data_IF_458810206592
#
_entry.id   IF_458810206592
#
_cell.length_a   1.000
_cell.length_b   1.000
_cell.length_c   1.000
_cell.angle_alpha   90.00
_cell.angle_beta   90.00
_cell.angle_gamma   90.00
#
_symmetry.space_group_name_H-M   'P 1'
#
loop_
_entity.id
_entity.type
_entity.pdbx_description
1 polymer ?
#
# COMPACT_ATOMS: atom_id res chain seq x y z
N UNK A 1 -1.31 -26.73 20.36
CA UNK A 1 -0.91 -25.88 19.69
C UNK A 1 -0.25 -25.16 19.82
N UNK A 2 0.14 -24.11 20.60
CA UNK A 2 1.73 -23.62 20.93
C UNK A 2 2.91 -23.87 20.69
N UNK A 3 2.85 -25.40 21.35
CA UNK A 3 4.44 -26.16 21.36
C UNK A 3 4.61 -26.49 20.25
N UNK A 4 3.43 -26.84 19.42
CA UNK A 4 3.69 -27.35 17.96
C UNK A 4 3.90 -26.35 17.21
N UNK A 5 3.44 -24.99 17.28
CA UNK A 5 3.75 -23.99 16.08
C UNK A 5 5.29 -23.62 16.69
N UNK A 6 5.87 -23.19 17.96
CA UNK A 6 7.05 -23.31 18.01
C UNK A 6 7.85 -24.19 17.61
N UNK A 7 7.69 -25.44 17.87
CA UNK A 7 8.73 -26.20 17.00
C UNK A 7 8.78 -26.04 15.23
N UNK A 8 7.65 -25.89 15.09
CA UNK A 8 7.76 -26.11 13.62
C UNK A 8 8.44 -24.90 12.77
N UNK A 9 8.42 -23.33 13.44
CA UNK A 9 9.24 -22.69 13.08
C UNK A 9 10.68 -21.75 13.70
N UNK A 10 10.68 -23.31 14.05
CA UNK A 10 12.26 -23.25 15.45
C UNK A 10 12.47 -22.09 16.34
N UNK A 11 11.37 -21.50 16.54
CA UNK A 11 11.73 -20.20 17.84
C UNK A 11 10.84 -20.83 19.24
N UNK A 12 11.93 -20.15 19.96
CA UNK A 12 11.38 -20.70 21.50
C UNK A 12 9.99 -19.59 21.99
N UNK A 13 9.30 -20.36 22.79
CA UNK A 13 7.59 -19.90 23.58
C UNK A 13 8.30 -20.13 24.46
N UNK A 14 8.17 -19.54 25.85
CA UNK A 14 8.15 -19.61 27.02
C UNK A 14 8.51 -18.12 27.73
N UNK A 15 8.87 -18.31 29.16
CA UNK A 15 8.75 -17.07 30.20
C UNK A 15 9.97 -15.96 29.46
N UNK A 16 10.65 -16.44 29.15
CA UNK A 16 12.01 -15.59 28.27
C UNK A 16 11.81 -14.83 27.23
N UNK A 17 11.03 -15.63 26.61
CA UNK A 17 10.25 -15.69 24.90
C UNK A 17 8.92 -15.66 25.01
N UNK A 18 8.23 -14.31 25.47
CA UNK A 18 6.74 -13.92 25.47
C UNK A 18 6.04 -14.05 24.35
N UNK A 19 6.37 -13.35 23.06
CA UNK A 19 6.15 -13.38 21.70
C UNK A 19 6.16 -14.09 20.84
N UNK A 20 5.28 -15.43 20.09
CA UNK A 20 5.57 -16.18 18.95
C UNK A 20 4.55 -15.45 18.22
N UNK A 21 5.51 -15.29 16.86
CA UNK A 21 4.72 -14.89 15.86
C UNK A 21 4.98 -16.17 14.53
N UNK A 22 4.19 -16.66 13.53
CA UNK A 22 4.05 -17.33 12.61
C UNK A 22 3.24 -16.85 11.59
N UNK A 23 3.80 -17.27 10.46
CA UNK A 23 2.82 -17.45 9.01
C UNK A 23 3.09 -18.55 8.54
N UNK A 24 2.29 -18.95 7.39
CA UNK A 24 1.51 -20.06 6.49
C UNK A 24 1.61 -19.09 5.78
N UNK A 25 1.40 -19.45 4.35
CA UNK A 25 0.69 -19.23 3.59
C UNK A 25 -0.57 -18.26 3.11
N UNK A 26 -1.69 -18.47 4.15
CA UNK A 26 -2.76 -17.83 4.16
C UNK A 26 -3.36 -17.38 5.97
N UNK A 27 -2.50 -17.99 6.93
CA UNK A 27 -2.41 -17.68 7.74
C UNK A 27 -1.02 -16.60 8.76
N UNK A 28 -1.80 -15.67 9.43
CA UNK A 28 -0.89 -15.11 10.11
C UNK A 28 -1.19 -15.44 11.37
N UNK A 29 -0.51 -15.74 12.45
CA UNK A 29 -0.80 -16.27 14.03
C UNK A 29 0.47 -15.24 14.84
N UNK A 30 -0.62 -14.71 16.05
CA UNK A 30 0.23 -14.43 17.16
C UNK A 30 -0.17 -14.66 18.03
N UNK A 31 0.91 -14.98 19.14
CA UNK A 31 0.75 -15.47 20.11
C UNK A 31 1.82 -14.86 21.28
N UNK A 32 0.87 -14.65 22.72
CA UNK A 32 1.52 -13.89 23.68
C UNK A 32 1.32 -15.03 24.59
N UNK A 33 2.44 -15.30 25.32
CA UNK A 33 2.82 -16.47 26.45
C UNK A 33 1.92 -16.31 28.00
N UNK A 34 1.61 -16.65 28.51
CA UNK A 34 0.42 -16.51 29.81
C UNK A 34 1.12 -15.29 30.83
N UNK A 35 2.79 -15.83 30.85
CA UNK A 35 3.58 -15.00 31.67
C UNK A 35 3.57 -13.62 31.69
N UNK A 36 3.06 -12.82 30.41
CA UNK A 36 2.44 -11.64 29.91
C UNK A 36 0.76 -11.39 29.76
N UNK A 37 0.01 -12.20 29.64
CA UNK A 37 -1.19 -12.33 29.25
C UNK A 37 -2.04 -12.84 30.33
N UNK A 38 -2.17 -12.15 31.38
CA UNK A 38 -2.75 -12.38 32.80
C UNK A 38 -3.62 -13.61 32.94
N UNK A 39 -5.05 -13.10 31.12
CA UNK A 39 -5.79 -14.06 31.38
C UNK A 39 -5.93 -15.16 30.59
N UNK A 40 -4.45 -15.83 30.47
CA UNK A 40 -3.92 -16.83 29.92
C UNK A 40 -3.43 -16.48 28.75
N UNK A 41 -2.76 -17.46 27.96
CA UNK A 41 -2.40 -17.56 27.16
C UNK A 41 -2.85 -16.67 25.64
N UNK A 42 -2.95 -15.73 25.11
CA UNK A 42 -3.52 -14.93 24.13
C UNK A 42 -3.29 -15.78 22.48
N UNK A 43 -4.08 -15.62 21.55
CA UNK A 43 -3.92 -16.39 20.39
C UNK A 43 -4.86 -15.72 19.31
N UNK A 44 -3.82 -15.16 18.74
CA UNK A 44 -4.72 -14.19 17.63
C UNK A 44 -3.93 -14.85 16.11
N UNK A 45 -5.56 -15.22 15.01
CA UNK A 45 -5.00 -15.55 13.91
C UNK A 45 -5.96 -14.56 13.03
N UNK A 46 -5.14 -14.15 12.12
CA UNK A 46 -5.42 -13.18 10.81
C UNK A 46 -5.17 -14.22 9.84
N UNK A 47 -6.31 -13.97 8.80
CA UNK A 47 -6.68 -14.39 7.37
C UNK A 47 -5.83 -13.82 6.21
N UNK A 48 -4.72 -14.39 5.55
CA UNK A 48 -4.34 -13.39 4.55
C UNK A 48 -3.89 -14.33 3.81
N UNK A 49 -5.61 -13.83 2.51
CA UNK A 49 -5.62 -14.72 1.02
C UNK A 49 -4.46 -14.29 0.13
N UNK A 50 -3.97 -15.52 -0.14
CA UNK A 50 -3.37 -15.21 -1.55
C UNK A 50 -3.82 -15.05 -2.73
N UNK A 51 -4.76 -14.51 -2.75
CA UNK A 51 -5.96 -14.50 -3.60
C UNK A 51 -6.23 -12.67 -3.57
N UNK A 52 -6.68 -12.49 -4.72
CA UNK A 52 -7.23 -11.08 -4.96
C UNK A 52 -8.73 -11.09 -4.40
N UNK A 53 -9.28 -10.98 -3.32
CA UNK A 53 -10.95 -10.81 -3.28
C UNK A 53 -11.28 -9.93 -3.62
N UNK A 54 -11.48 -8.55 -4.55
CA UNK A 54 -11.67 -7.78 -5.43
C UNK A 54 -11.22 -7.94 -6.85
N UNK A 55 -13.16 -7.75 -7.32
CA UNK A 55 -12.98 -7.87 -8.74
C UNK A 55 -13.41 -6.45 -9.47
N UNK A 56 -13.52 -6.07 -10.45
CA UNK A 56 -13.88 -4.92 -11.10
C UNK A 56 -15.49 -4.80 -10.75
N UNK A 57 -16.62 -5.84 -11.15
CA UNK A 57 -17.43 -6.02 -10.53
C UNK A 57 -18.06 -5.81 -9.30
N UNK A 58 -17.34 -6.06 -8.62
CA UNK A 58 -17.96 -6.23 -7.20
C UNK A 58 -17.44 -5.24 -6.68
N UNK A 59 -16.51 -4.15 -7.08
CA UNK A 59 -16.44 -3.16 -5.99
C UNK A 59 -17.22 -2.16 -6.47
N UNK A 60 -17.79 -1.98 -7.93
CA UNK A 60 -19.16 -1.47 -8.35
C UNK A 60 -20.44 -1.80 -7.67
N UNK A 61 -20.61 -2.69 -7.73
CA UNK A 61 -21.84 -3.46 -6.91
C UNK A 61 -21.74 -2.70 -5.36
N UNK A 62 -20.48 -3.48 -4.66
CA UNK A 62 -20.65 -2.61 -3.43
C UNK A 62 -20.60 -1.46 -3.02
N UNK A 63 -20.62 -0.32 -4.48
CA UNK A 63 -20.14 1.28 -4.00
C UNK A 63 -18.75 1.35 -3.88
N UNK A 64 -17.88 0.70 -3.70
CA UNK A 64 -16.48 0.86 -3.25
C UNK A 64 -15.88 2.31 -3.91
N UNK A 65 -16.09 2.60 -5.46
CA UNK A 65 -15.83 3.79 -6.00
C UNK A 65 -17.15 4.05 -6.66
N UNK A 66 -16.82 5.34 -7.51
CA UNK A 66 -17.66 5.65 -9.05
C UNK A 66 -17.00 4.91 -10.24
N UNK A 67 -17.66 4.94 -11.28
CA UNK A 67 -16.89 3.83 -11.91
C UNK A 67 -15.60 4.72 -12.28
N UNK A 68 -15.29 5.97 -12.59
CA UNK A 68 -14.76 6.95 -13.00
C UNK A 68 -13.42 7.18 -12.26
N UNK A 69 -13.89 6.90 -11.15
CA UNK A 69 -12.54 6.45 -9.98
C UNK A 69 -11.69 5.74 -10.24
N UNK A 70 -12.58 4.65 -10.53
CA UNK A 70 -12.08 2.82 -10.54
C UNK A 70 -10.93 3.26 -11.73
N UNK A 71 -11.46 3.57 -12.80
CA UNK A 71 -10.64 3.98 -14.30
C UNK A 71 -9.88 4.93 -14.37
N UNK A 72 -9.33 5.93 -13.55
CA UNK A 72 -8.67 6.91 -13.32
C UNK A 72 -7.75 5.82 -12.35
N UNK A 73 -7.91 5.35 -11.32
CA UNK A 73 -6.71 4.42 -10.97
C UNK A 73 -6.05 3.48 -11.53
N UNK A 74 -6.95 2.81 -12.20
CA UNK A 74 -6.37 1.29 -13.32
C UNK A 74 -5.30 2.00 -14.23
N UNK A 75 -5.67 3.67 -14.81
CA UNK A 75 -5.27 4.73 -15.30
C UNK A 75 -3.66 5.42 -14.92
N UNK A 76 -4.21 5.22 -13.61
CA UNK A 76 -2.54 5.87 -12.88
C UNK A 76 -1.71 4.65 -12.94
N UNK A 77 -2.08 2.97 -12.91
CA UNK A 77 -0.86 2.23 -12.92
C UNK A 77 -0.47 2.15 -13.85
N UNK A 78 -1.20 1.84 -15.10
CA UNK A 78 -0.49 2.27 -16.56
C UNK A 78 0.18 3.27 -16.67
N UNK A 79 0.23 4.13 -16.18
CA UNK A 79 0.86 5.68 -16.01
C UNK A 79 2.45 4.92 -15.08
N UNK A 80 2.23 4.52 -14.12
CA UNK A 80 3.32 4.21 -13.29
C UNK A 80 3.55 5.36 -12.01
N UNK A 81 2.21 5.47 -11.79
CA UNK A 81 1.87 6.23 -11.04
C UNK A 81 2.03 5.73 -9.19
N UNK A 82 3.26 6.68 -8.63
CA UNK A 82 3.48 6.22 -7.01
C UNK A 82 2.22 6.45 -6.26
N UNK A 83 1.64 5.45 -5.72
CA UNK A 83 0.53 5.17 -4.70
C UNK A 83 0.40 5.23 -3.76
N UNK A 84 -0.04 6.16 -2.59
CA UNK A 84 -0.42 5.62 -1.19
C UNK A 84 -1.37 5.32 -0.80
N UNK A 85 -1.48 4.33 -0.30
CA UNK A 85 -3.43 3.71 0.46
C UNK A 85 -3.20 4.07 1.47
N UNK A 86 -3.88 4.93 2.12
CA UNK A 86 -4.33 5.22 3.67
C UNK A 86 -5.50 4.73 4.07
N UNK A 87 -5.51 4.90 5.77
CA UNK A 87 -6.52 4.30 6.01
C UNK A 87 -6.57 3.68 7.81
N UNK A 88 -7.38 3.51 8.28
CA UNK A 88 -7.41 3.20 9.88
C UNK A 88 -7.01 0.97 9.45
N UNK A 89 -6.38 0.93 10.72
CA UNK A 89 -6.16 -0.69 10.63
C UNK A 89 -7.71 -1.32 10.63
N UNK A 90 -7.69 -2.16 9.44
CA UNK A 90 -8.46 -3.50 9.23
C UNK A 90 -9.25 -2.77 8.08
N UNK A 91 -9.07 -1.42 7.49
CA UNK A 91 -9.89 -0.31 6.56
C UNK A 91 -9.88 -1.46 5.11
N UNK A 92 -8.38 -2.44 4.93
CA UNK A 92 -8.86 -2.93 3.41
C UNK A 92 -7.50 -1.76 2.75
N UNK A 93 -6.79 -1.67 3.35
CA UNK A 93 -5.80 -0.79 2.33
C UNK A 93 -4.95 -1.91 1.65
N UNK A 94 -4.40 -2.83 2.30
CA UNK A 94 -3.62 -3.89 1.59
C UNK A 94 -4.58 -4.55 0.47
N UNK A 95 -5.54 -4.63 0.44
CA UNK A 95 -6.84 -5.69 -0.29
C UNK A 95 -6.66 -4.48 -1.37
N UNK A 96 -6.72 -3.18 -0.96
CA UNK A 96 -7.02 -2.60 -2.36
C UNK A 96 -5.51 -2.06 -2.89
N UNK A 97 -4.89 -2.40 -2.34
CA UNK A 97 -3.59 -2.22 -3.01
C UNK A 97 -2.93 -3.13 -4.20
N UNK A 98 -3.48 -4.65 -3.34
CA UNK A 98 -3.64 -5.70 -4.71
C UNK A 98 -4.45 -6.19 -5.55
N UNK A 99 -5.18 -5.16 -5.41
CA UNK A 99 -6.37 -5.53 -6.93
C UNK A 99 -5.81 -4.77 -8.07
N UNK A 100 -5.05 -3.03 -7.35
CA UNK A 100 -4.23 -2.26 -8.73
C UNK A 100 -3.16 -3.24 -9.00
N UNK A 101 -2.76 -3.82 -8.38
CA UNK A 101 -1.50 -5.10 -8.70
C UNK A 101 -1.43 -5.48 -9.45
N UNK A 102 -2.83 -6.21 -10.06
CA UNK A 102 -2.81 -7.12 -10.66
C UNK A 102 -3.03 -6.74 -12.15
N UNK A 103 -2.89 -5.82 -12.36
CA UNK A 103 -2.90 -4.31 -13.97
C UNK A 103 -1.33 -4.14 -14.05
N UNK A 104 -0.35 -4.29 -13.29
CA UNK A 104 1.06 -4.26 -13.56
C UNK A 104 1.17 -5.02 -14.66
N UNK A 105 2.18 -4.75 -15.31
CA UNK A 105 2.53 -5.57 -16.85
C UNK A 105 3.65 -6.83 -16.26
N UNK A 106 3.14 -8.00 -16.81
CA UNK A 106 3.94 -9.04 -16.34
C UNK A 106 5.58 -9.32 -16.48
N UNK A 107 5.98 -8.66 -17.72
CA UNK A 107 7.19 -8.23 -17.82
C UNK A 107 8.16 -7.46 -17.24
N UNK A 108 6.92 -6.73 -16.38
CA UNK A 108 8.22 -5.17 -15.81
C UNK A 108 8.00 -6.07 -13.91
N UNK A 109 9.56 -6.16 -13.23
CA UNK A 109 9.77 -6.81 -12.42
C UNK A 109 9.50 -5.87 -11.13
N UNK A 110 8.12 -6.78 -10.47
CA UNK A 110 8.27 -6.24 -8.97
C UNK A 110 9.04 -6.97 -7.95
N UNK A 111 9.01 -5.98 -7.10
CA UNK A 111 10.14 -6.55 -5.52
C UNK A 111 8.84 -5.81 -4.27
N UNK A 112 8.52 -7.30 -3.92
CA UNK A 112 7.47 -6.60 -2.49
C UNK A 112 8.36 -6.62 -1.47
N UNK A 113 8.45 -5.75 -0.25
CA UNK A 113 9.10 -5.57 0.58
C UNK A 113 7.88 -5.95 2.03
N UNK A 114 7.61 -6.80 2.85
CA UNK A 114 6.74 -7.26 3.62
C UNK A 114 7.86 -7.56 5.10
N UNK A 115 6.96 -7.56 6.09
CA UNK A 115 7.24 -8.02 7.66
C UNK A 115 6.33 -8.90 7.72
N UNK A 116 5.18 -9.42 7.12
CA UNK A 116 4.33 -10.33 6.80
C UNK A 116 3.67 -10.50 6.15
N UNK A 117 3.91 -11.71 5.33
CA UNK A 117 2.83 -12.01 4.14
C UNK A 117 1.29 -11.81 4.03
N UNK A 118 1.65 -10.93 3.16
CA UNK A 118 0.17 -10.30 2.98
C UNK A 118 -0.07 -9.65 1.45
N UNK A 119 0.78 -9.45 0.90
CA UNK A 119 0.31 -8.90 -0.37
C UNK A 119 0.52 -10.26 -1.47
N UNK A 120 1.83 -11.09 -1.67
CA UNK A 120 1.69 -12.49 -2.06
C UNK A 120 1.19 -12.01 -3.56
N UNK A 121 2.50 -11.28 -3.82
CA UNK A 121 2.24 -11.06 -5.36
C UNK A 121 2.39 -12.19 -6.30
N UNK A 122 3.74 -12.79 -6.47
CA UNK A 122 3.50 -13.89 -7.57
C UNK A 122 2.43 -14.93 -7.57
N UNK A 123 1.54 -15.38 -6.16
CA UNK A 123 0.18 -16.05 -6.72
C UNK A 123 -0.68 -14.58 -7.12
N UNK A 124 -0.77 -13.67 -7.00
CA UNK A 124 -1.81 -13.07 -7.41
C UNK A 124 -1.58 -12.27 -9.05
N UNK A 125 -0.13 -12.42 -9.41
CA UNK A 125 -0.11 -12.44 -10.91
C UNK A 125 0.94 -13.93 -11.56
N UNK A 126 0.47 -14.43 -11.86
CA UNK A 126 1.23 -15.46 -12.16
C UNK A 126 2.34 -15.85 -13.09
N UNK A 127 3.24 -15.61 -13.52
CA UNK A 127 4.23 -15.46 -14.78
C UNK A 127 4.75 -14.21 -14.52
N UNK A 128 4.36 -13.55 -13.54
CA UNK A 128 5.19 -12.10 -13.23
C UNK A 128 6.42 -12.15 -12.71
N UNK A 129 7.55 -11.15 -13.64
CA UNK A 129 8.60 -11.11 -13.07
C UNK A 129 8.84 -10.59 -11.57
N UNK A 130 9.14 -11.59 -10.46
CA UNK A 130 8.65 -11.26 -9.11
C UNK A 130 9.47 -11.56 -8.10
N UNK A 131 10.01 -10.61 -6.98
CA UNK A 131 10.46 -11.04 -6.05
C UNK A 131 9.88 -10.44 -4.53
N UNK A 132 9.77 -11.37 -3.94
CA UNK A 132 9.20 -10.96 -2.80
C UNK A 132 10.25 -11.22 -1.55
N UNK A 133 10.59 -10.08 -0.79
CA UNK A 133 11.53 -9.70 0.44
C UNK A 133 10.76 -9.92 1.36
N UNK A 134 11.26 -10.83 2.50
CA UNK A 134 10.91 -10.98 3.97
C UNK A 134 11.69 -9.85 4.92
N UNK A 135 11.35 -9.14 5.30
CA UNK A 135 12.20 -8.09 6.31
C UNK A 135 12.40 -8.94 8.03
N UNK A 136 12.80 -8.62 8.90
CA UNK A 136 13.21 -9.49 10.07
C UNK A 136 14.46 -9.29 10.72
N UNK A 137 14.56 -9.88 11.70
CA UNK A 137 15.92 -9.46 12.55
C UNK A 137 17.30 -10.09 11.97
N UNK A 138 18.08 -8.67 11.71
CA UNK A 138 19.24 -8.79 10.67
C UNK A 138 19.05 -8.22 9.28
N UNK A 139 17.73 -7.42 8.68
CA UNK A 139 17.32 -7.49 7.80
C UNK A 139 16.25 -6.46 7.59
N UNK A 140 16.29 -5.24 7.53
CA UNK A 140 15.33 -4.40 7.80
C UNK A 140 14.83 -3.82 6.76
N UNK A 141 14.01 -2.82 6.70
CA UNK A 141 13.33 -2.71 5.14
C UNK A 141 14.09 -1.18 5.02
N UNK A 142 15.03 -0.67 5.43
CA UNK A 142 16.37 0.31 4.69
C UNK A 142 17.23 -0.74 3.92
N UNK A 143 17.62 -1.96 4.66
CA UNK A 143 18.34 -2.70 3.73
C UNK A 143 17.67 -3.58 2.69
N UNK A 144 16.75 -3.47 2.93
CA UNK A 144 15.64 -4.56 1.75
C UNK A 144 15.41 -3.60 0.49
N UNK A 145 15.10 -2.34 1.10
CA UNK A 145 14.89 -1.69 -0.30
C UNK A 145 16.21 -1.17 -1.14
N UNK A 146 17.71 -0.97 -0.16
CA UNK A 146 18.77 -0.42 -0.80
C UNK A 146 19.00 -2.07 -1.65
N UNK A 147 18.92 -3.27 -0.73
CA UNK A 147 19.21 -4.25 -1.83
C UNK A 147 18.05 -4.28 -2.77
N UNK A 148 17.23 -3.81 -3.07
CA UNK A 148 16.55 -4.13 -4.36
C UNK A 148 16.47 -3.05 -5.48
N UNK A 149 17.60 -1.83 -5.22
CA UNK A 149 18.53 -1.19 -6.25
C UNK A 149 18.97 -2.27 -7.16
N UNK A 150 19.83 -2.96 -7.02
CA UNK A 150 20.73 -3.88 -7.71
C UNK A 150 20.10 -4.95 -8.07
N UNK A 151 18.74 -4.97 -8.14
CA UNK A 151 18.15 -6.22 -8.41
C UNK A 151 17.08 -5.65 -9.63
N UNK A 152 17.70 -4.42 -10.44
CA UNK A 152 16.81 -3.64 -11.48
C UNK A 152 15.31 -3.82 -11.48
N UNK A 153 14.63 -3.15 -10.37
CA UNK A 153 13.04 -3.39 -10.25
C UNK A 153 12.43 -2.17 -11.41
N UNK A 154 11.35 -2.48 -11.81
CA UNK A 154 10.26 -1.84 -12.20
C UNK A 154 9.23 -1.12 -10.87
N UNK A 155 9.38 -1.63 -10.43
CA UNK A 155 8.35 -1.66 -9.20
C UNK A 155 8.77 -2.27 -7.62
N UNK A 156 8.48 -1.31 -7.03
CA UNK A 156 8.94 -1.40 -5.84
C UNK A 156 7.78 -1.25 -4.56
N UNK A 157 7.22 -2.50 -3.91
CA UNK A 157 5.94 -2.01 -3.30
C UNK A 157 6.60 -2.84 -1.63
N UNK A 158 6.45 -1.62 -0.73
CA UNK A 158 6.21 -1.84 0.57
C UNK A 158 4.94 -1.65 1.26
N UNK A 159 4.78 -2.54 1.86
CA UNK A 159 3.45 -3.32 2.59
C UNK A 159 2.67 -2.31 3.55
N UNK A 160 3.98 -1.71 4.28
CA UNK A 160 3.36 -1.09 5.23
C UNK A 160 4.68 -0.15 4.79
N UNK A 161 4.11 1.49 5.13
CA UNK A 161 5.03 2.26 5.52
C UNK A 161 5.18 3.37 7.38
N UNK A 162 5.80 3.19 8.04
CA UNK A 162 5.68 3.37 9.25
C UNK A 162 6.89 3.88 10.31
N UNK A 163 8.01 4.24 9.98
CA UNK A 163 9.12 4.88 10.34
C UNK A 163 10.41 5.47 8.87
N UNK A 164 11.20 5.32 9.36
CA UNK A 164 12.59 6.16 8.58
C UNK A 164 12.30 5.39 6.97
N UNK A 165 12.45 4.19 6.98
CA UNK A 165 12.08 3.55 5.92
C UNK A 165 11.07 4.44 4.48
N UNK A 166 10.23 5.29 5.19
CA UNK A 166 9.73 6.00 4.07
C UNK A 166 10.82 7.00 3.77
N UNK A 167 11.86 7.12 3.95
CA UNK A 167 12.76 8.13 3.26
C UNK A 167 13.76 7.50 1.90
N UNK A 168 13.98 6.09 2.27
CA UNK A 168 14.52 5.72 1.40
C UNK A 168 13.79 4.60 0.21
N UNK A 169 12.65 4.80 0.70
CA UNK A 169 11.28 4.57 -0.43
C UNK A 169 10.89 6.05 -1.75
N UNK A 170 10.88 6.86 -1.02
CA UNK A 170 11.07 8.34 -1.43
C UNK A 170 12.22 8.73 -2.40
N UNK A 171 13.57 7.97 -1.94
CA UNK A 171 14.64 7.85 -2.70
C UNK A 171 14.62 7.23 -3.87
N UNK A 172 14.16 5.67 -3.87
CA UNK A 172 13.82 4.64 -4.94
C UNK A 172 12.60 5.57 -6.20
N UNK A 173 11.91 6.00 -5.29
CA UNK A 173 10.55 7.16 -6.43
C UNK A 173 11.24 7.93 -6.79
N UNK A 174 12.43 8.85 -6.60
CA UNK A 174 13.10 9.83 -7.18
C UNK A 174 14.20 9.15 -8.33
N UNK A 175 14.68 8.00 -8.29
CA UNK A 175 15.24 7.30 -9.64
C UNK A 175 14.58 7.19 -10.37
N UNK A 176 13.15 6.75 -10.49
CA UNK A 176 12.16 6.58 -11.73
C UNK A 176 11.96 4.62 -11.37
N UNK A 177 12.14 4.39 -10.18
CA UNK A 177 11.31 3.40 -9.86
C UNK A 177 9.89 3.44 -9.33
N UNK A 178 8.97 3.18 -9.73
CA UNK A 178 7.66 3.20 -9.24
C UNK A 178 7.35 2.15 -8.08
N UNK A 179 5.91 2.41 -7.21
CA UNK A 179 5.34 1.86 -6.61
C UNK A 179 3.76 2.33 -5.52
N UNK A 180 3.82 1.20 -4.72
CA UNK A 180 2.46 1.20 -3.73
C UNK A 180 3.10 0.77 -2.42
N UNK A 181 2.86 2.20 -1.62
CA UNK A 181 2.66 1.94 0.16
C UNK A 181 1.57 1.84 0.76
N UNK A 182 1.32 1.30 1.96
CA UNK A 182 0.27 1.37 2.88
C UNK A 182 0.38 2.55 3.89
N UNK A 183 -0.56 3.05 4.43
CA UNK A 183 0.00 3.84 5.80
C UNK A 183 -1.06 4.09 6.70
N UNK A 184 -1.09 4.60 7.79
CA UNK A 184 -1.92 4.64 8.65
C UNK A 184 -2.60 5.88 8.27
N UNK A 185 -3.04 6.45 8.14
CA UNK A 185 -3.74 8.02 7.45
C UNK A 185 -5.25 8.13 7.91
N UNK A 186 -5.67 9.26 8.39
CA UNK A 186 -7.25 9.58 8.40
C UNK A 186 -7.60 10.88 7.37
N UNK A 187 -6.97 11.81 6.81
CA UNK A 187 -7.38 12.56 5.65
C UNK A 187 -6.08 12.71 4.57
N UNK A 188 -6.16 12.17 3.27
CA UNK A 188 -4.87 12.32 2.41
C UNK A 188 -4.38 13.93 2.46
N UNK A 189 -4.88 14.89 2.70
CA UNK A 189 -4.34 16.06 2.98
C UNK A 189 -3.15 16.66 4.08
N UNK A 190 -3.50 15.37 4.77
CA UNK A 190 -2.21 15.15 6.33
C UNK A 190 -1.23 14.20 5.53
N UNK A 191 -1.41 13.56 4.46
CA UNK A 191 -0.17 12.50 4.35
C UNK A 191 1.49 13.22 4.18
N UNK A 192 1.59 14.52 3.65
CA UNK A 192 2.70 14.84 4.06
C UNK A 192 3.47 15.24 4.95
N UNK A 193 2.83 15.90 5.73
CA UNK A 193 3.01 16.02 7.70
C UNK A 193 2.85 14.59 8.21
N UNK A 194 2.30 13.50 7.91
CA UNK A 194 2.34 12.18 8.36
C UNK A 194 4.14 11.58 7.91
N UNK A 195 4.40 11.54 6.70
CA UNK A 195 5.43 10.97 6.16
C UNK A 195 6.35 11.79 6.97
N UNK A 196 6.60 12.95 6.76
CA UNK A 196 7.41 14.13 7.84
C UNK A 196 7.82 13.42 8.98
N UNK A 197 6.80 13.58 9.60
CA UNK A 197 6.43 12.84 11.51
C UNK A 197 7.50 11.64 11.67
N UNK A 198 7.41 10.98 10.14
CA UNK A 198 8.41 9.52 10.64
C UNK A 198 9.88 9.57 10.05
N UNK A 199 9.97 10.73 9.63
CA UNK A 199 11.37 10.58 9.54
C UNK A 199 12.50 11.66 10.69
N UNK A 200 13.28 10.77 11.20
CA UNK A 200 14.59 11.15 12.03
C UNK A 200 15.27 12.29 11.36
N UNK A 201 14.87 13.37 12.21
CA UNK A 201 15.97 14.77 12.15
C UNK A 201 15.82 15.18 10.63
N UNK A 202 14.79 15.38 10.59
CA UNK A 202 15.26 16.57 9.25
C UNK A 202 15.46 17.58 9.33
N UNK A 203 16.59 17.90 8.63
CA UNK A 203 17.62 19.24 9.00
C UNK A 203 16.83 19.97 7.92
N UNK A 204 15.85 20.19 6.75
CA UNK A 204 15.65 20.80 6.00
C UNK A 204 14.30 20.02 5.45
N UNK A 205 12.89 20.21 6.92
CA UNK A 205 11.70 19.90 6.56
C UNK A 205 11.08 20.33 5.14
N UNK A 206 11.49 21.49 4.37
CA UNK A 206 10.92 22.11 3.49
C UNK A 206 11.05 21.58 2.31
N UNK A 207 12.17 20.90 2.09
CA UNK A 207 13.16 19.94 0.96
C UNK A 207 12.40 18.56 1.32
N UNK A 208 12.19 18.07 2.36
CA UNK A 208 11.65 17.10 2.46
C UNK A 208 10.40 16.94 2.07
N UNK A 209 9.06 18.21 2.33
CA UNK A 209 7.96 18.43 1.87
C UNK A 209 7.97 18.21 0.41
N UNK A 210 8.62 19.12 -0.01
CA UNK A 210 8.90 19.16 -2.01
C UNK A 210 9.17 17.61 -2.36
N UNK A 211 10.00 17.18 -1.66
CA UNK A 211 10.26 15.60 -2.51
C UNK A 211 8.79 15.14 -2.34
N UNK A 212 7.97 15.03 -1.23
CA UNK A 212 6.79 14.28 -1.01
C UNK A 212 5.60 14.63 -2.15
N UNK A 213 5.49 15.92 -2.44
CA UNK A 213 4.67 16.22 -3.64
C UNK A 213 5.45 16.15 -4.81
N UNK A 214 6.33 15.67 -5.05
CA UNK A 214 6.82 15.65 -6.37
C UNK A 214 7.01 14.45 -6.33
N UNK A 215 7.12 13.13 -5.59
CA UNK A 215 7.47 11.86 -5.80
C UNK A 215 6.15 11.10 -5.31
N UNK A 216 5.69 11.74 -4.62
CA UNK A 216 3.75 10.87 -4.46
C UNK A 216 2.92 11.23 -5.40
N UNK A 217 2.51 10.30 -5.86
CA UNK A 217 1.72 10.75 -7.08
C UNK A 217 0.15 11.09 -6.65
N UNK A 218 -0.16 9.73 -6.27
CA UNK A 218 -1.61 10.23 -5.69
C UNK A 218 -1.56 9.28 -4.15
N UNK A 219 -2.88 9.80 -3.39
CA UNK A 219 -2.78 9.06 -2.01
C UNK A 219 -4.64 8.91 -2.46
N UNK A 220 -4.68 7.45 -1.73
CA UNK A 220 -6.25 7.10 -1.70
C UNK A 220 -6.69 6.40 0.04
N UNK A 221 -7.56 7.24 -0.04
CA UNK A 221 -8.11 7.16 1.57
C UNK A 221 -9.09 5.87 1.32
N UNK A 222 -8.96 5.02 2.08
CA UNK A 222 -10.04 3.66 2.60
C UNK A 222 -10.30 3.75 3.56
N UNK A 223 -12.13 3.47 3.53
CA UNK A 223 -13.16 3.73 5.08
C UNK A 223 -13.37 2.33 5.01
N UNK A 224 -13.98 1.92 6.15
CA UNK A 224 -14.80 0.84 7.04
C UNK A 224 -15.77 1.51 7.77
N UNK A 225 -17.37 1.38 7.27
CA UNK A 225 -17.96 1.59 8.20
C UNK A 225 -19.21 0.38 8.17
N UNK A 226 -19.20 0.09 9.16
CA UNK A 226 -20.08 -0.55 10.09
C UNK A 226 -21.78 -0.31 10.17
N UNK A 227 -22.68 -1.04 9.38
CA UNK A 227 -23.96 -0.89 9.88
C UNK A 227 -24.40 -1.47 11.12
N UNK A 228 -25.61 -1.26 11.32
CA UNK A 228 -26.52 -1.59 12.12
C UNK A 228 -26.82 -3.02 12.44
N UNK A 229 -26.85 -3.62 11.45
CA UNK A 229 -26.97 -5.30 11.17
C UNK A 229 -25.60 -5.86 10.97
N UNK A 230 -24.35 -5.24 11.73
CA UNK A 230 -23.29 -5.64 11.74
C UNK A 230 -22.80 -6.06 10.19
N UNK A 231 -23.11 -5.66 9.09
CA UNK A 231 -22.33 -5.84 7.74
C UNK A 231 -21.24 -4.71 7.76
N UNK A 232 -20.09 -5.22 7.01
CA UNK A 232 -19.30 -3.93 6.81
C UNK A 232 -18.69 -3.94 5.70
N UNK A 233 -18.78 -2.74 5.64
CA UNK A 233 -18.43 -1.48 3.85
C UNK A 233 -17.41 -1.23 3.80
N UNK A 234 -16.65 -1.28 2.76
CA UNK A 234 -15.31 -0.40 2.75
C UNK A 234 -15.60 0.04 1.39
N UNK A 235 -15.04 1.64 1.32
CA UNK A 235 -15.25 2.65 0.20
C UNK A 235 -13.91 3.36 0.31
N UNK A 236 -13.47 4.44 -1.36
CA UNK A 236 -13.04 5.01 -1.40
C UNK A 236 -13.43 6.52 -0.82
N UNK A 237 -13.00 6.93 0.11
CA UNK A 237 -13.23 7.91 1.09
C UNK A 237 -12.59 9.20 0.25
N UNK A 238 -11.70 9.24 0.09
CA UNK A 238 -10.71 9.99 -0.29
C UNK A 238 -9.91 9.98 -1.16
N UNK A 239 -9.37 10.76 -2.40
CA UNK A 239 -8.42 10.52 -3.96
C UNK A 239 -7.56 11.85 -3.70
N UNK A 240 -7.13 12.56 -3.71
CA UNK A 240 -6.12 13.36 -4.22
C UNK A 240 -4.98 12.68 -5.15
N UNK A 241 -4.17 14.06 -5.67
CA UNK A 241 -3.12 14.14 -6.36
C UNK A 241 -2.07 15.41 -5.92
N UNK A 242 -1.11 14.42 -6.20
CA UNK A 242 0.11 15.89 -5.27
C UNK A 242 1.00 16.29 -6.29
N UNK A 243 1.31 17.59 -6.14
CA UNK A 243 1.48 18.29 -7.66
C UNK A 243 3.07 19.30 -7.09
N UNK A 244 3.79 19.72 -7.44
CA UNK A 244 4.79 20.81 -7.03
C UNK A 244 5.01 21.75 -8.53
N UNK A 245 4.13 23.01 -8.78
CA UNK A 245 3.77 23.58 -9.70
C UNK A 245 4.76 25.26 -9.09
N UNK A 246 5.53 25.17 -9.97
CA UNK A 246 5.76 26.83 -9.56
C UNK A 246 6.45 26.79 -8.62
N UNK A 247 7.34 26.25 -8.02
CA UNK A 247 8.11 26.40 -6.74
C UNK A 247 6.66 25.93 -5.63
N UNK A 248 5.64 25.79 -5.60
CA UNK A 248 4.50 25.43 -4.78
C UNK A 248 3.95 23.99 -4.70
N UNK A 249 3.69 23.89 -3.46
CA UNK A 249 3.39 22.67 -2.96
C UNK A 249 1.34 22.39 -3.41
N UNK A 250 1.20 21.91 -4.25
CA UNK A 250 -0.47 21.58 -4.75
C UNK A 250 -1.04 20.16 -4.39
N UNK A 251 -2.50 20.05 -3.67
CA UNK A 251 -3.00 18.91 -3.47
C UNK A 251 -4.53 19.11 -4.61
N UNK A 252 -4.39 18.42 -5.18
CA UNK A 252 -5.98 18.29 -6.27
C UNK A 252 -7.06 17.07 -5.56
N UNK A 253 -8.14 17.49 -5.10
CA UNK A 253 -8.83 16.50 -4.55
C UNK A 253 -9.80 16.49 -5.66
N UNK A 254 -9.95 14.39 -6.00
CA UNK A 254 -10.54 14.56 -6.91
C UNK A 254 -12.26 13.54 -6.02
N UNK A 255 -11.53 12.30 -4.92
CA UNK A 255 -13.02 12.54 -3.93
C UNK A 255 -12.74 12.94 -2.71
N UNK A 256 -14.02 13.66 -2.12
CA UNK A 256 -13.97 13.88 -0.66
C UNK A 256 -15.70 13.07 -0.55
N UNK A 257 -15.74 12.79 0.97
CA UNK A 257 -16.50 12.47 1.51
C UNK A 257 -17.07 10.83 0.55
N UNK A 258 -16.43 10.57 -0.10
CA UNK A 258 -16.98 9.23 -1.46
C UNK A 258 -17.60 9.63 -1.83
N UNK A 259 -17.19 10.71 -2.33
CA UNK A 259 -18.17 11.49 -3.84
C UNK A 259 -17.22 11.98 -4.72
N UNK A 260 -17.12 11.89 -6.37
CA UNK A 260 -16.49 12.74 -7.26
C UNK A 260 -16.30 13.97 -7.27
N UNK A 261 -15.67 14.84 -6.47
CA UNK A 261 -15.89 16.38 -6.66
C UNK A 261 -15.05 17.10 -7.58
N UNK A 262 -14.13 16.68 -8.23
CA UNK A 262 -13.37 17.32 -9.25
C UNK A 262 -12.75 16.31 -10.25
N UNK A 263 -12.42 16.47 -11.34
CA UNK A 263 -12.05 15.86 -12.49
C UNK A 263 -10.80 16.68 -12.97
N UNK A 264 -9.94 17.77 -11.86
CA UNK A 264 -9.48 18.48 -12.23
C UNK A 264 -7.97 17.80 -11.80
N UNK A 265 -7.16 17.71 -12.76
CA UNK A 265 -5.81 16.53 -12.79
C UNK A 265 -4.30 18.03 -12.72
N UNK A 266 -3.27 17.47 -12.02
CA UNK A 266 -2.60 18.07 -12.29
C UNK A 266 -1.44 18.28 -13.65
N UNK A 267 -0.75 19.50 -14.10
CA UNK A 267 -0.07 19.55 -15.86
C UNK A 267 0.70 18.53 -15.79
N UNK A 268 1.44 18.13 -14.25
CA UNK A 268 2.17 16.94 -14.74
C UNK A 268 1.34 15.89 -14.55
N UNK A 269 0.71 15.64 -13.78
CA UNK A 269 -0.42 14.61 -13.80
C UNK A 269 -0.62 13.84 -15.45
N UNK A 270 -1.66 15.24 -15.87
CA UNK A 270 -1.96 15.31 -17.10
C UNK A 270 -0.86 14.66 -18.41
N UNK A 271 0.41 15.63 -18.24
CA UNK A 271 1.24 15.14 -19.22
C UNK A 271 1.88 13.87 -19.18
N UNK A 272 2.02 12.98 -17.71
CA UNK A 272 2.64 11.60 -17.84
C UNK A 272 1.20 10.34 -18.02
N UNK A 273 -0.23 11.00 -18.06
CA UNK A 273 -0.99 9.86 -18.68
C UNK A 273 -0.71 10.31 -20.36
N UNK A 274 -0.87 11.47 -21.12
CA UNK A 274 -0.13 11.28 -22.24
C UNK A 274 0.58 10.71 -23.20
N UNK A 275 2.26 10.77 -22.29
CA UNK A 275 3.25 9.77 -22.41
C UNK A 275 2.98 8.95 -22.22
N UNK A 276 1.97 8.18 -21.68
CA UNK A 276 1.59 6.40 -21.52
C UNK A 276 0.43 6.14 -22.37
N UNK A 277 -0.17 7.32 -23.30
CA UNK A 277 -1.12 6.63 -23.97
C UNK A 277 -2.23 7.02 -23.68
N UNK A 278 -2.42 7.51 -22.45
CA UNK A 278 -3.84 7.18 -21.73
C UNK A 278 -4.31 8.95 -22.12
N UNK A 279 -5.33 9.30 -22.89
CA UNK A 279 -6.05 10.71 -23.56
C UNK A 279 -7.25 10.84 -22.27
N UNK A 280 -7.76 9.90 -21.54
CA UNK A 280 -9.15 10.01 -21.01
C UNK A 280 -8.56 9.20 -19.92
N UNK A 281 -8.32 9.93 -18.70
CA UNK A 281 -7.83 9.59 -17.13
C UNK A 281 -9.08 8.86 -16.69
N UNK A 282 -10.32 9.52 -16.55
CA UNK A 282 -11.29 8.59 -16.07
C UNK A 282 -12.43 7.70 -16.76
N UNK A 283 -11.74 7.04 -18.25
CA UNK A 283 -12.06 6.27 -18.97
C UNK A 283 -11.12 5.51 -19.06
N UNK A 284 -11.36 3.84 -18.82
CA UNK A 284 -9.99 3.03 -18.76
C UNK A 284 -10.96 2.37 -20.39
N UNK A 285 -10.61 1.94 -21.42
CA UNK A 285 -11.05 0.85 -22.32
C UNK A 285 -10.62 -0.25 -22.29
N UNK A 286 -10.16 -0.35 -21.70
CA UNK A 286 -9.44 -2.13 -21.45
C UNK A 286 -10.97 -3.01 -20.50
N UNK A 287 -11.48 -2.08 -20.33
CA UNK A 287 -12.70 -2.12 -19.25
C UNK A 287 -14.14 -2.21 -19.79
N UNK A 288 -13.58 -1.93 -20.65
CA UNK A 288 -15.11 -1.00 -21.74
C UNK A 288 -16.03 -2.57 -21.95
N UNK A 289 -15.91 -3.86 -21.85
CA UNK A 289 -16.42 -4.94 -22.53
C UNK A 289 -17.28 -5.30 -21.90
#
# INVERSE_FOLDING_TARGET
FTHNISNCINKQFNNANKILEADTKELRISIIHESAAISGISICIRKSPCFVRNTLENLLDQKYCEKEVLHLLLNCVQAKMNLVFGGEPGAGKTECAKFFMQFIRKEERVITIEDSLEIHYANINPGADAVELRVGKGFDYTDAIKASLRQNPSWLMLSEARSVEVTSLLEQWSTGVHGFTTIHLDDVRKLPDRILNMMNNVNDAQRMENRIYRYVNAAVLIRKIESSDGKVRRYIDQLCFFSREEGKNRIYMIVDDGALVSKELPPDIKKRFRETGVEEPFVCRQFET
#
